data_IF_034408423068
#
_entry.id   IF_034408423068
#
_cell.length_a   1.000
_cell.length_b   1.000
_cell.length_c   1.000
_cell.angle_alpha   90.00
_cell.angle_beta   90.00
_cell.angle_gamma   90.00
#
_symmetry.space_group_name_H-M   'P 1'
#
loop_
_entity.id
_entity.type
_entity.pdbx_description
1 polymer ?
#
# COMPACT_ATOMS: atom_id res chain seq x y z
N UNK A 1 18.71 16.50 5.98
CA UNK A 1 17.94 17.21 5.20
C UNK A 1 16.94 16.84 5.61
N UNK A 2 16.17 15.92 6.01
CA UNK A 2 14.24 15.54 6.92
C UNK A 2 14.30 15.71 8.13
N UNK A 3 15.22 16.16 8.65
CA UNK A 3 14.53 16.79 10.01
C UNK A 3 13.57 16.95 10.81
N UNK A 4 13.42 18.38 10.06
CA UNK A 4 11.97 19.54 10.23
C UNK A 4 11.16 19.45 9.14
N UNK A 5 11.52 18.40 8.25
CA UNK A 5 10.13 17.63 7.68
C UNK A 5 9.50 16.08 8.64
N UNK A 6 10.29 15.79 8.97
CA UNK A 6 10.17 14.52 9.97
C UNK A 6 9.63 14.84 11.45
N UNK A 7 10.00 16.08 12.15
CA UNK A 7 9.25 16.39 12.58
C UNK A 7 7.98 16.74 12.63
N UNK A 8 8.13 17.48 11.80
CA UNK A 8 6.69 17.89 11.12
C UNK A 8 5.60 16.95 11.02
N UNK A 9 5.72 15.91 10.07
CA UNK A 9 4.89 14.85 10.30
C UNK A 9 4.68 13.87 11.52
N UNK A 10 5.85 13.71 12.18
CA UNK A 10 5.88 13.13 13.87
C UNK A 10 4.41 13.78 14.64
N UNK A 11 4.56 14.92 14.39
CA UNK A 11 3.51 15.72 15.51
C UNK A 11 2.21 15.18 15.18
N UNK A 12 1.65 14.83 14.03
CA UNK A 12 0.63 13.53 13.92
C UNK A 12 0.74 12.20 14.72
N UNK A 13 0.67 11.89 15.90
CA UNK A 13 0.46 10.70 16.47
C UNK A 13 -0.13 9.44 16.01
N UNK A 14 -0.54 9.39 14.60
CA UNK A 14 -1.02 8.72 14.04
C UNK A 14 0.24 7.91 12.93
N UNK A 15 0.98 8.92 12.52
CA UNK A 15 2.40 8.47 12.02
C UNK A 15 3.25 7.59 12.68
N UNK A 16 3.56 6.86 12.57
CA UNK A 16 4.96 5.87 13.18
C UNK A 16 5.88 6.50 12.97
N UNK A 17 6.91 6.72 13.84
CA UNK A 17 8.50 7.63 13.51
C UNK A 17 9.29 6.34 12.39
N UNK A 18 9.27 5.28 12.96
CA UNK A 18 10.06 4.36 12.53
C UNK A 18 9.82 4.37 11.06
N UNK A 19 8.35 4.07 10.65
CA UNK A 19 7.54 4.06 9.23
C UNK A 19 8.01 5.59 8.65
N UNK A 20 8.02 6.63 9.03
CA UNK A 20 8.42 7.83 8.56
C UNK A 20 9.63 7.96 8.10
N UNK A 21 10.54 7.82 9.12
CA UNK A 21 12.02 7.26 8.74
C UNK A 21 12.20 6.64 7.59
N UNK A 22 11.80 5.10 7.73
CA UNK A 22 11.54 4.48 6.53
C UNK A 22 11.05 4.89 5.15
N UNK A 23 10.41 5.57 5.03
CA UNK A 23 10.30 6.06 4.04
C UNK A 23 10.89 7.14 3.36
N UNK A 24 11.26 8.52 4.40
CA UNK A 24 11.77 9.46 3.80
C UNK A 24 13.25 9.22 3.67
N UNK A 25 13.50 8.02 4.18
CA UNK A 25 15.47 8.06 4.33
C UNK A 25 15.34 6.46 3.18
N UNK A 26 14.60 5.34 2.83
CA UNK A 26 15.04 4.17 2.22
C UNK A 26 13.87 4.29 1.21
N UNK A 27 12.70 4.58 1.33
CA UNK A 27 11.50 4.63 -0.04
C UNK A 27 12.39 5.97 -0.97
N UNK A 28 12.41 7.00 -0.76
CA UNK A 28 12.90 8.27 -1.14
C UNK A 28 14.00 7.84 -2.22
N UNK A 29 15.08 7.67 -1.76
CA UNK A 29 16.39 6.94 -1.94
C UNK A 29 16.38 5.78 -2.72
N UNK A 30 15.44 4.78 -2.93
CA UNK A 30 15.16 3.75 -3.59
C UNK A 30 14.25 4.35 -4.52
N UNK A 31 13.47 5.13 -4.55
CA UNK A 31 12.70 5.36 -6.31
C UNK A 31 14.10 6.48 -6.95
N UNK A 32 14.73 7.60 -6.28
CA UNK A 32 15.80 7.98 -6.77
C UNK A 32 16.99 7.36 -7.28
N UNK A 33 17.14 6.04 -7.35
CA UNK A 33 18.12 4.80 -7.63
C UNK A 33 16.98 3.96 -9.27
N UNK A 34 15.58 4.09 -9.12
CA UNK A 34 14.89 3.19 -9.74
C UNK A 34 15.11 4.72 -11.30
N UNK A 35 15.83 5.73 -11.07
CA UNK A 35 16.24 6.45 -11.66
C UNK A 35 14.44 7.84 -11.83
N UNK A 36 13.70 7.77 -10.90
CA UNK A 36 12.83 8.96 -10.45
C UNK A 36 13.32 10.09 -9.71
N UNK A 37 12.92 11.13 -10.44
CA UNK A 37 13.10 12.72 -10.25
C UNK A 37 12.52 13.43 -9.15
N UNK A 38 13.53 13.69 -7.80
CA UNK A 38 12.75 13.59 -6.83
C UNK A 38 12.56 15.28 -6.27
N UNK A 39 13.09 16.29 -7.18
CA UNK A 39 13.44 17.48 -7.42
C UNK A 39 11.76 17.77 -7.27
N UNK A 40 10.92 16.61 -8.24
CA UNK A 40 9.30 16.85 -8.38
C UNK A 40 8.64 16.59 -7.36
N UNK A 41 9.54 15.70 -6.27
CA UNK A 41 8.48 15.73 -5.25
C UNK A 41 8.63 16.90 -3.87
N UNK A 42 8.28 17.87 -4.04
CA UNK A 42 8.19 18.91 -2.95
C UNK A 42 7.54 18.38 -1.06
N UNK A 43 7.98 18.82 -0.53
CA UNK A 43 7.83 18.70 0.79
C UNK A 43 6.17 18.66 1.25
N UNK A 44 5.90 20.01 0.61
CA UNK A 44 4.76 19.80 0.75
C UNK A 44 3.84 18.72 -0.07
N UNK A 45 4.20 17.96 -0.84
CA UNK A 45 3.62 16.75 -1.10
C UNK A 45 3.64 15.45 -0.25
N UNK A 46 4.91 15.58 0.18
CA UNK A 46 4.95 14.49 1.38
C UNK A 46 4.09 14.49 2.70
N UNK A 47 4.03 15.68 3.06
CA UNK A 47 3.18 16.30 4.15
C UNK A 47 1.98 15.57 3.71
N UNK A 48 1.61 16.62 2.76
CA UNK A 48 -0.09 16.34 2.54
C UNK A 48 -0.13 14.85 2.55
N UNK A 49 0.47 13.65 1.77
CA UNK A 49 0.29 12.34 1.80
C UNK A 49 0.61 11.56 3.17
N UNK A 50 1.19 12.22 4.33
CA UNK A 50 0.97 11.64 5.69
C UNK A 50 0.02 12.44 6.03
N UNK A 51 -0.71 13.38 5.98
CA UNK A 51 -2.13 13.87 6.25
C UNK A 51 -3.01 12.71 5.67
N UNK A 52 -3.38 12.63 4.24
CA UNK A 52 -4.12 11.72 4.14
C UNK A 52 -4.10 10.12 4.24
N UNK A 53 -2.79 9.69 4.46
CA UNK A 53 -2.47 8.56 5.22
C UNK A 53 -3.33 8.22 6.54
N UNK A 54 -2.75 9.33 7.39
CA UNK A 54 -3.27 9.41 8.98
C UNK A 54 -5.09 9.77 9.23
N UNK A 55 -5.61 9.93 7.70
CA UNK A 55 -6.63 10.25 8.00
C UNK A 55 -7.49 8.85 7.71
N UNK A 56 -6.79 7.82 7.08
CA UNK A 56 -7.02 6.37 6.44
C UNK A 56 -7.62 6.55 4.64
N UNK A 57 -7.77 7.78 4.16
CA UNK A 57 -8.10 7.92 3.08
C UNK A 57 -7.09 7.03 2.01
N UNK A 58 -6.07 7.08 2.31
CA UNK A 58 -4.98 6.31 1.18
C UNK A 58 -4.48 5.14 2.25
N UNK A 59 -4.53 3.64 1.54
CA UNK A 59 -3.42 2.76 2.49
C UNK A 59 -1.98 2.94 2.41
N UNK A 60 -1.35 2.30 3.49
CA UNK A 60 0.36 2.72 3.41
C UNK A 60 0.89 2.21 2.14
N UNK A 61 0.77 1.16 1.53
CA UNK A 61 1.21 0.30 0.04
C UNK A 61 1.17 1.23 -0.85
N UNK A 62 0.01 2.68 -0.83
CA UNK A 62 -0.21 3.75 -2.24
C UNK A 62 0.80 4.49 -2.18
N UNK A 63 1.29 4.89 -1.28
CA UNK A 63 2.48 6.32 -0.70
C UNK A 63 3.39 5.90 -1.62
N UNK A 64 4.14 4.76 -1.60
CA UNK A 64 5.33 4.59 -2.75
C UNK A 64 5.18 4.77 -4.14
N UNK A 65 3.80 4.30 -4.88
CA UNK A 65 2.92 4.52 -6.20
C UNK A 65 2.96 5.67 -6.44
N UNK A 66 2.11 6.64 -5.38
CA UNK A 66 1.68 7.88 -5.24
C UNK A 66 3.72 8.51 -5.77
N UNK A 67 3.75 8.38 -4.77
CA UNK A 67 5.59 9.34 -5.41
C UNK A 67 6.02 9.07 -5.91
N UNK A 68 5.75 7.68 -6.73
CA UNK A 68 6.70 7.22 -8.17
C UNK A 68 5.60 8.18 -9.55
N UNK A 69 4.48 8.50 -9.10
CA UNK A 69 4.01 9.16 -10.42
C UNK A 69 4.37 10.67 -10.45
N UNK A 70 4.30 11.09 -9.23
CA UNK A 70 4.62 12.48 -8.88
C UNK A 70 6.09 12.85 -9.52
N UNK A 71 7.33 11.99 -8.74
CA UNK A 71 8.55 12.00 -9.46
C UNK A 71 8.66 11.18 -11.23
N UNK A 72 8.03 10.72 -11.52
CA UNK A 72 8.02 10.35 -12.86
C UNK A 72 7.54 11.51 -13.67
N UNK A 73 6.77 12.65 -13.56
CA UNK A 73 6.46 13.90 -14.15
C UNK A 73 4.93 13.70 -14.30
N UNK A 74 4.39 12.39 -13.98
CA UNK A 74 2.84 12.26 -14.70
C UNK A 74 2.04 12.97 -13.97
N UNK A 75 2.15 13.76 -12.62
CA UNK A 75 1.15 14.25 -12.01
C UNK A 75 2.13 15.15 -11.35
N UNK A 76 1.73 16.61 -11.35
CA UNK A 76 1.89 17.54 -10.30
C UNK A 76 1.41 18.45 -8.98
N UNK A 77 0.54 17.24 -8.93
CA UNK A 77 -0.51 17.38 -7.51
C UNK A 77 -0.78 16.07 -6.69
N UNK A 78 -1.19 15.82 -5.52
CA UNK A 78 -1.42 14.43 -4.60
C UNK A 78 -2.85 13.98 -5.39
N UNK A 79 -3.60 15.21 -5.20
CA UNK A 79 -4.89 14.54 -6.29
C UNK A 79 -4.36 13.83 -7.33
N UNK A 80 -4.16 14.51 -8.37
CA UNK A 80 -4.11 13.86 -9.96
C UNK A 80 -3.17 12.56 -9.71
N UNK A 81 -2.13 12.35 -8.80
CA UNK A 81 -1.22 11.61 -8.66
C UNK A 81 -2.12 10.41 -8.49
N UNK A 82 -3.01 10.78 -6.91
CA UNK A 82 -3.89 9.54 -7.27
C UNK A 82 -4.97 8.76 -7.83
N UNK A 83 -5.33 9.94 -8.62
CA UNK A 83 -6.55 9.66 -9.54
C UNK A 83 -5.92 8.43 -10.80
N UNK A 84 -4.70 8.97 -11.05
CA UNK A 84 -3.59 8.42 -12.18
C UNK A 84 -3.26 6.97 -11.56
N UNK A 85 -3.10 7.24 -10.43
CA UNK A 85 -2.03 5.39 -9.91
C UNK A 85 -2.72 4.52 -9.72
N UNK A 86 -4.21 4.68 -9.62
CA UNK A 86 -5.30 3.77 -10.07
C UNK A 86 -5.24 3.05 -8.31
N UNK A 87 -4.95 4.19 -7.17
CA UNK A 87 -4.83 4.18 -6.33
C UNK A 87 -6.48 3.96 -5.42
N UNK A 88 -7.62 4.24 -6.40
CA UNK A 88 -8.67 4.26 -6.07
C UNK A 88 -9.07 3.02 -5.22
N UNK A 89 -9.48 3.42 -3.91
CA UNK A 89 -10.11 2.32 -3.14
C UNK A 89 -10.85 0.81 -3.37
N UNK A 90 -10.33 0.06 -3.78
CA UNK A 90 -11.15 -0.82 -3.70
C UNK A 90 -12.72 -0.94 -2.91
N UNK A 91 -13.70 -1.35 -3.71
CA UNK A 91 -15.15 -1.80 -2.76
C UNK A 91 -14.89 -3.22 -1.85
N UNK A 92 -15.73 -3.05 -0.51
CA UNK A 92 -15.36 -4.51 0.21
C UNK A 92 -15.78 -5.78 -0.98
N UNK A 93 -16.73 -5.84 -1.55
CA UNK A 93 -17.06 -6.82 -2.71
C UNK A 93 -16.31 -6.98 -3.62
N UNK A 94 -15.73 -6.56 -4.29
CA UNK A 94 -14.86 -6.32 -5.24
C UNK A 94 -13.79 -6.96 -4.81
N UNK A 95 -13.35 -6.89 -3.48
CA UNK A 95 -12.32 -7.25 -2.98
C UNK A 95 -12.35 -8.45 -2.66
N UNK A 96 -13.59 -8.99 -2.35
CA UNK A 96 -14.10 -10.35 -1.74
C UNK A 96 -13.49 -11.48 -2.69
N UNK A 97 -14.69 -11.03 -4.15
CA UNK A 97 -14.48 -11.70 -5.58
C UNK A 97 -12.98 -11.72 -6.08
N UNK A 98 -11.79 -10.61 -5.69
CA UNK A 98 -10.92 -11.17 -6.66
C UNK A 98 -9.91 -11.90 -5.18
N UNK A 99 -10.02 -12.02 -4.09
CA UNK A 99 -9.34 -12.53 -3.24
C UNK A 99 -10.25 -14.31 -3.33
N UNK A 100 -11.24 -14.86 -3.76
CA UNK A 100 -12.06 -15.76 -3.76
C UNK A 100 -11.65 -16.29 -5.01
N UNK A 101 -11.60 -15.53 -5.60
CA UNK A 101 -10.86 -15.74 -7.70
C UNK A 101 -9.44 -16.51 -6.93
N UNK A 102 -8.60 -15.78 -6.51
CA UNK A 102 -6.94 -16.32 -6.21
C UNK A 102 -7.43 -17.16 -5.27
N UNK A 103 -7.79 -17.60 -4.19
CA UNK A 103 -7.93 -18.66 -3.26
C UNK A 103 -8.38 -20.25 -4.76
N UNK A 104 -9.47 -19.82 -5.49
CA UNK A 104 -9.65 -21.32 -6.33
C UNK A 104 -8.86 -21.38 -6.93
N UNK A 105 -8.16 -20.87 -7.82
CA UNK A 105 -7.10 -20.84 -8.75
C UNK A 105 -6.18 -21.19 -7.71
N UNK A 106 -5.88 -21.55 -6.69
CA UNK A 106 -4.68 -21.82 -5.67
C UNK A 106 -5.34 -22.86 -4.72
N UNK A 107 -6.12 -23.50 -4.66
CA UNK A 107 -7.42 -24.41 -3.90
C UNK A 107 -6.21 -25.50 -3.23
N UNK A 108 -6.14 -26.11 -4.24
CA UNK A 108 -5.02 -27.49 -4.04
C UNK A 108 -3.71 -26.47 -3.17
N UNK A 109 -3.47 -25.56 -3.31
CA UNK A 109 -2.38 -25.06 -2.10
C UNK A 109 -2.92 -24.64 -0.61
N UNK A 110 -3.86 -24.37 -0.87
CA UNK A 110 -4.57 -24.10 0.85
C UNK A 110 -5.51 -25.05 0.96
N UNK A 111 -5.73 -26.61 0.49
CA UNK A 111 -5.94 -27.69 1.18
C UNK A 111 -4.84 -28.22 1.95
N UNK A 112 -3.30 -28.50 1.00
CA UNK A 112 -2.28 -28.87 1.21
C UNK A 112 -1.76 -28.11 2.60
N UNK A 113 -1.41 -26.75 2.59
CA UNK A 113 -0.70 -26.07 3.62
C UNK A 113 -1.76 -25.24 4.57
N UNK A 114 -3.52 -25.28 4.09
CA UNK A 114 -3.91 -24.49 5.23
C UNK A 114 -3.02 -23.13 5.11
N UNK A 115 -3.69 -22.92 6.65
CA UNK A 115 -3.10 -21.39 6.99
C UNK A 115 -1.87 -21.08 7.13
N UNK A 116 -0.99 -22.05 6.21
CA UNK A 116 0.40 -21.60 6.00
C UNK A 116 0.18 -21.06 4.63
N UNK A 117 -0.87 -21.29 3.38
CA UNK A 117 -0.21 -20.92 2.25
C UNK A 117 -0.99 -19.44 2.10
N UNK A 118 -1.48 -18.61 3.34
CA UNK A 118 -1.85 -17.29 3.79
C UNK A 118 -0.07 -16.40 3.30
N UNK A 119 0.66 -16.43 3.25
CA UNK A 119 2.41 -16.66 3.21
C UNK A 119 2.05 -15.72 1.44
N UNK A 120 1.87 -17.27 0.51
CA UNK A 120 1.88 -17.34 -0.67
C UNK A 120 0.99 -16.57 -1.60
N UNK A 121 -0.52 -16.55 -0.55
CA UNK A 121 -1.66 -15.93 -1.21
C UNK A 121 -1.32 -14.07 -1.47
N UNK A 122 -1.14 -14.02 -0.09
CA UNK A 122 -1.11 -12.65 0.10
C UNK A 122 0.18 -12.21 -1.09
N UNK A 123 1.14 -12.78 -1.17
CA UNK A 123 1.82 -12.40 -2.46
C UNK A 123 1.26 -11.81 -3.48
N UNK A 124 0.18 -13.14 -4.11
CA UNK A 124 -0.38 -12.32 -4.81
C UNK A 124 -1.52 -12.08 -5.04
N UNK A 125 -2.53 -11.74 -3.88
CA UNK A 125 -3.36 -10.85 -4.01
C UNK A 125 -2.59 -9.56 -3.84
N UNK A 126 -1.52 -9.34 -3.01
CA UNK A 126 -1.31 -7.83 -3.08
C UNK A 126 -0.38 -7.54 -4.34
N UNK A 127 -0.15 -8.41 -5.49
CA UNK A 127 0.39 -8.21 -6.80
C UNK A 127 -0.73 -7.25 -7.84
N UNK A 128 -2.38 -7.85 -7.28
CA UNK A 128 -3.96 -7.29 -7.63
C UNK A 128 -4.19 -6.02 -6.98
N UNK A 129 -3.93 -6.36 -5.50
CA UNK A 129 -4.83 -5.19 -5.14
C UNK A 129 -3.97 -4.24 -4.17
N UNK A 130 -2.38 -4.39 -4.36
CA UNK A 130 -1.54 -3.06 -3.53
C UNK A 130 -2.39 -1.97 -4.36
N UNK A 131 -2.30 -1.06 -3.40
CA UNK A 131 -2.59 0.39 -3.47
C UNK A 131 -4.00 0.55 -3.59
N UNK A 132 -4.85 -0.51 -3.85
CA UNK A 132 -6.08 -0.19 -4.06
C UNK A 132 -6.87 -0.43 -2.42
N UNK A 133 -6.56 -1.36 -1.61
CA UNK A 133 -6.37 -2.23 -0.39
C UNK A 133 -5.38 -2.04 0.92
N UNK A 134 -5.38 -1.38 1.68
CA UNK A 134 -4.72 -2.31 3.12
C UNK A 134 -4.23 -3.51 2.95
N UNK A 135 -2.73 -4.07 3.10
CA UNK A 135 -2.51 -5.50 3.22
C UNK A 135 -3.32 -5.89 4.56
N UNK A 136 -3.11 -5.34 5.49
CA UNK A 136 -3.94 -5.72 7.24
C UNK A 136 -5.61 -6.23 6.84
N UNK A 137 -5.93 -5.52 5.95
CA UNK A 137 -8.00 -5.80 5.31
C UNK A 137 -7.45 -7.40 4.51
N UNK A 138 -6.85 -7.30 3.88
CA UNK A 138 -6.72 -8.88 2.43
C UNK A 138 -6.04 -9.52 3.56
N UNK A 139 -5.33 -9.93 4.30
CA UNK A 139 -4.73 -10.46 5.59
C UNK A 139 -5.88 -10.67 6.12
N UNK A 140 -6.59 -10.30 6.74
CA UNK A 140 -8.09 -10.78 7.48
C UNK A 140 -8.31 -11.45 6.96
N UNK A 141 -9.10 -10.71 5.67
CA UNK A 141 -10.12 -11.71 4.50
C UNK A 141 -9.14 -12.83 3.94
N UNK A 142 -8.32 -12.96 3.33
CA UNK A 142 -7.68 -14.36 3.20
C UNK A 142 -7.48 -15.50 4.53
N UNK A 143 -6.89 -15.03 5.99
CA UNK A 143 -7.29 -15.62 6.54
C UNK A 143 -8.51 -16.34 7.25
N UNK A 144 -9.60 -15.37 7.12
CA UNK A 144 -11.19 -15.71 7.05
C UNK A 144 -11.88 -17.19 6.41
N UNK A 145 -11.62 -16.66 4.80
CA UNK A 145 -11.85 -17.45 3.86
C UNK A 145 -11.30 -18.91 3.89
N UNK A 146 -9.85 -18.80 4.29
CA UNK A 146 -8.80 -20.26 3.86
C UNK A 146 -9.42 -20.81 5.65
N UNK A 147 -9.82 -20.55 6.62
CA UNK A 147 -11.02 -21.34 7.78
C UNK A 147 -11.76 -21.65 7.34
N UNK A 148 -12.26 -21.07 6.57
CA UNK A 148 -13.69 -21.38 6.25
C UNK A 148 -13.24 -23.01 5.21
N UNK A 149 -12.76 -23.23 4.58
CA UNK A 149 -12.20 -23.93 3.67
C UNK A 149 -11.92 -24.93 4.64
N UNK A 150 -10.98 -24.63 5.34
CA UNK A 150 -10.03 -25.97 5.95
C UNK A 150 -11.51 -26.62 7.01
N UNK A 151 -12.43 -25.85 7.79
CA UNK A 151 -13.43 -26.31 8.78
C UNK A 151 -14.07 -27.03 7.61
N UNK A 152 -14.53 -26.75 6.15
CA UNK A 152 -15.19 -27.75 5.47
C UNK A 152 -14.21 -29.20 5.35
#
# INVERSE_FOLDING_TARGET
EYMELFEKICENKKNSPNFVASVLCSTLTNLQRKGFDVVLLTHEHIIELFELLASNKIPKESLEIIFENIMSGKSETVSRAIESSAVTSINEEDLHMILDKIIQENIELVKHDGLRSIRTLMGISMKEVRGKASGKIVNELLEEKIKNIIKK
#
